data_IF_977883446281
#
_entry.id   IF_977883446281
#
_cell.length_a   1.000
_cell.length_b   1.000
_cell.length_c   1.000
_cell.angle_alpha   90.00
_cell.angle_beta   90.00
_cell.angle_gamma   90.00
#
_symmetry.space_group_name_H-M   'P 1'
#
loop_
_entity.id
_entity.type
_entity.pdbx_description
1 polymer ?
#
# COMPACT_ATOMS: atom_id res chain seq x y z
N UNK A 1 -6.57 -24.69 -17.18
CA UNK A 1 -6.85 -23.38 -16.75
C UNK A 1 -5.89 -22.57 -15.50
N UNK A 2 -5.50 -21.65 -16.25
CA UNK A 2 -5.08 -20.78 -14.92
C UNK A 2 -5.45 -20.18 -13.99
N UNK A 3 -5.70 -20.78 -13.16
CA UNK A 3 -6.05 -19.55 -12.17
C UNK A 3 -5.19 -18.59 -12.54
N UNK A 4 -5.95 -16.99 -12.26
CA UNK A 4 -5.79 -16.13 -11.85
C UNK A 4 -4.77 -16.06 -11.17
N UNK A 5 -4.50 -17.00 -10.79
CA UNK A 5 -2.79 -16.77 -9.92
C UNK A 5 -2.46 -15.95 -8.43
N UNK A 6 -1.48 -16.52 -8.29
CA UNK A 6 -1.11 -15.49 -7.02
C UNK A 6 -0.83 -14.03 -7.35
N UNK A 7 -0.56 -13.87 -8.77
CA UNK A 7 -1.02 -12.06 -8.92
C UNK A 7 -2.47 -11.59 -8.96
N UNK A 8 -3.31 -12.34 -9.48
CA UNK A 8 -4.89 -11.94 -8.91
C UNK A 8 -4.74 -11.60 -7.69
N UNK A 9 -4.35 -12.53 -6.87
CA UNK A 9 -4.81 -12.35 -5.30
C UNK A 9 -3.59 -11.51 -4.49
N UNK A 10 -2.46 -11.19 -5.33
CA UNK A 10 -1.60 -10.40 -4.99
C UNK A 10 -2.77 -8.65 -4.82
N UNK A 11 -2.93 -8.86 -6.33
CA UNK A 11 -4.03 -7.00 -6.34
C UNK A 11 -4.89 -7.38 -5.48
N UNK A 12 -5.65 -8.24 -4.89
CA UNK A 12 -7.22 -8.25 -4.42
C UNK A 12 -6.77 -7.71 -2.69
N UNK A 13 -5.60 -8.67 -2.57
CA UNK A 13 -4.89 -7.95 -1.40
C UNK A 13 -4.39 -6.45 -1.00
N UNK A 14 -3.98 -5.91 -1.81
CA UNK A 14 -3.30 -4.93 -2.49
C UNK A 14 -4.94 -3.91 -2.44
N UNK A 15 -5.39 -3.97 -3.10
CA UNK A 15 -6.74 -3.32 -3.04
C UNK A 15 -7.77 -3.17 -1.79
N UNK A 16 -7.71 -3.79 -0.96
CA UNK A 16 -8.21 -4.55 0.23
C UNK A 16 -7.37 -3.60 1.01
N UNK A 17 -5.51 -3.68 0.80
CA UNK A 17 -5.07 -2.33 1.84
C UNK A 17 -5.67 -0.65 1.56
N UNK A 18 -5.30 -0.88 0.31
CA UNK A 18 -5.76 1.02 -0.37
C UNK A 18 -7.58 1.29 0.32
N UNK A 19 -8.39 -0.24 0.47
CA UNK A 19 -9.36 0.57 1.02
C UNK A 19 -9.72 1.05 2.25
N UNK A 20 -8.98 0.12 2.86
CA UNK A 20 -8.82 -0.25 4.26
C UNK A 20 -8.04 1.78 4.87
N UNK A 21 -6.93 1.49 4.21
CA UNK A 21 -6.62 2.72 4.51
C UNK A 21 -7.38 4.39 3.88
N UNK A 22 -8.32 4.38 2.88
CA UNK A 22 -9.33 5.54 2.73
C UNK A 22 -10.41 5.33 3.67
N UNK A 23 -10.99 4.07 4.05
CA UNK A 23 -12.44 3.74 4.90
C UNK A 23 -11.36 4.12 6.48
N UNK A 24 -10.08 4.57 6.93
CA UNK A 24 -9.87 4.48 8.31
C UNK A 24 -10.02 3.39 9.29
N UNK A 25 -10.27 1.77 8.08
CA UNK A 25 -10.36 0.68 9.15
C UNK A 25 -9.29 0.36 9.82
N UNK A 26 -8.83 0.45 10.89
CA UNK A 26 -7.89 0.20 11.68
C UNK A 26 -7.80 -1.39 11.84
N UNK A 27 -8.98 -2.24 11.92
CA UNK A 27 -8.98 -3.41 12.91
C UNK A 27 -8.34 -4.02 11.43
N UNK A 28 -8.90 -3.74 9.76
CA UNK A 28 -8.70 -4.16 8.82
C UNK A 28 -7.28 -4.02 8.54
N UNK A 29 -6.40 -3.08 8.98
CA UNK A 29 -5.11 -2.67 8.82
C UNK A 29 -3.87 -3.23 9.32
N UNK A 30 -4.65 -3.45 10.73
CA UNK A 30 -3.98 -4.06 11.16
C UNK A 30 -3.23 -5.73 11.62
N UNK A 31 -4.79 -6.28 10.64
CA UNK A 31 -4.66 -7.60 9.46
C UNK A 31 -3.65 -7.47 8.75
N UNK A 32 -3.71 -6.51 7.99
CA UNK A 32 -2.93 -6.61 6.83
C UNK A 32 -1.56 -6.10 6.67
N UNK A 33 -1.73 -5.54 8.16
CA UNK A 33 -0.10 -4.85 7.95
C UNK A 33 0.96 -5.34 8.81
N UNK A 34 2.27 -6.21 8.08
CA UNK A 34 2.96 -7.06 8.93
C UNK A 34 3.82 -6.28 9.88
N UNK A 35 3.70 -7.45 11.65
CA UNK A 35 4.33 -6.31 12.19
C UNK A 35 5.62 -5.37 11.77
N UNK A 36 6.31 -6.14 11.16
CA UNK A 36 7.87 -5.92 10.75
C UNK A 36 7.82 -4.87 9.64
N UNK A 37 6.60 -4.23 9.26
CA UNK A 37 6.58 -3.48 7.95
C UNK A 37 7.11 -2.66 7.77
N UNK A 38 8.27 -2.08 6.22
CA UNK A 38 8.48 -0.71 6.20
C UNK A 38 8.29 -0.43 4.72
N UNK A 39 7.56 0.73 5.47
CA UNK A 39 6.95 1.69 4.32
C UNK A 39 7.33 3.28 4.31
N UNK A 40 7.66 3.45 3.08
CA UNK A 40 8.36 4.37 2.65
C UNK A 40 7.87 5.19 1.93
N UNK A 41 7.39 6.58 2.61
CA UNK A 41 6.76 7.41 1.81
C UNK A 41 7.23 8.03 0.94
N UNK A 42 6.75 8.54 0.05
CA UNK A 42 7.16 9.65 -0.95
C UNK A 42 7.76 10.70 -0.64
N UNK A 43 8.20 11.35 0.50
CA UNK A 43 8.29 12.19 1.14
C UNK A 43 9.83 11.73 1.80
N UNK A 44 9.95 10.31 1.70
CA UNK A 44 11.30 9.61 2.40
C UNK A 44 10.84 9.26 3.93
N UNK A 45 10.04 9.78 4.35
CA UNK A 45 9.68 9.63 5.61
C UNK A 45 9.15 7.85 5.96
N UNK A 46 9.81 7.22 6.60
CA UNK A 46 9.87 5.87 7.14
C UNK A 46 9.05 5.32 8.48
N UNK A 47 7.91 4.58 7.73
CA UNK A 47 7.01 4.35 9.33
C UNK A 47 7.15 2.71 8.97
N UNK A 48 7.17 2.43 10.15
CA UNK A 48 6.76 1.21 10.82
C UNK A 48 5.15 0.97 11.35
N UNK A 49 4.93 -0.41 11.16
CA UNK A 49 3.67 -0.47 11.53
C UNK A 49 2.60 0.60 12.72
N UNK A 50 3.42 0.23 13.56
CA UNK A 50 2.98 1.24 14.77
C UNK A 50 2.76 2.81 14.35
N UNK A 51 3.50 3.41 13.94
CA UNK A 51 3.69 4.93 13.59
C UNK A 51 2.42 5.06 12.16
N UNK A 52 2.26 3.87 11.10
CA UNK A 52 1.47 4.07 10.23
C UNK A 52 0.13 4.33 10.50
N UNK A 53 -0.25 3.40 11.83
CA UNK A 53 -1.86 3.19 12.23
C UNK A 53 -1.96 4.48 13.16
N UNK A 54 -0.94 5.10 14.01
CA UNK A 54 -1.03 5.94 15.09
C UNK A 54 -1.43 6.65 14.44
N UNK A 55 -0.91 7.25 12.87
CA UNK A 55 -1.15 8.96 12.32
C UNK A 55 -2.79 8.47 11.70
N UNK A 56 -3.23 7.19 11.32
CA UNK A 56 -4.43 7.39 10.77
C UNK A 56 -5.38 7.56 11.81
N UNK A 57 -5.11 6.57 12.75
CA UNK A 57 -6.15 6.95 13.93
C UNK A 57 -6.41 8.25 14.82
N UNK A 58 -5.28 8.82 14.87
CA UNK A 58 -4.95 9.79 15.77
C UNK A 58 -5.63 11.43 14.60
N UNK A 59 -5.91 10.98 13.48
CA UNK A 59 -6.25 11.93 12.10
C UNK A 59 -5.49 12.83 11.64
N UNK A 60 -4.37 12.54 12.15
CA UNK A 60 -2.96 13.45 11.37
C UNK A 60 -2.87 13.15 10.08
N UNK A 61 -3.43 11.84 9.68
CA UNK A 61 -3.59 11.34 8.30
C UNK A 61 -4.40 10.76 7.72
N UNK A 62 -5.14 11.78 6.64
CA UNK A 62 -6.63 10.98 6.31
C UNK A 62 -6.63 10.57 4.76
N UNK A 63 -7.08 9.46 4.32
CA UNK A 63 -6.86 9.48 3.00
C UNK A 63 -8.19 9.36 2.81
N UNK A 64 -8.03 10.00 1.21
CA UNK A 64 -9.85 10.49 0.81
C UNK A 64 -9.60 9.74 -0.76
N UNK A 65 -8.34 9.19 -0.93
CA UNK A 65 -8.13 8.24 -2.42
C UNK A 65 -7.13 7.99 -2.10
N UNK A 66 -6.89 6.69 -2.92
CA UNK A 66 -5.88 5.58 -3.09
C UNK A 66 -6.05 4.61 -3.78
N UNK A 67 -6.03 4.49 -4.98
CA UNK A 67 -6.41 3.87 -6.15
C UNK A 67 -5.03 3.71 -7.55
N UNK A 68 -4.64 2.57 -7.79
CA UNK A 68 -3.85 2.11 -8.54
C UNK A 68 -4.42 2.16 -9.74
N UNK A 69 -3.61 3.22 -10.79
CA UNK A 69 -3.77 3.64 -12.11
C UNK A 69 -3.27 2.69 -13.69
N UNK A 70 -1.89 2.04 -12.28
CA UNK A 70 -1.55 0.86 -13.41
C UNK A 70 -0.87 0.00 -12.59
N UNK A 71 -0.82 -1.31 -12.86
CA UNK A 71 0.01 -1.97 -12.17
C UNK A 71 0.70 -3.41 -13.14
N UNK A 72 2.06 -3.90 -12.67
CA UNK A 72 2.50 -4.85 -13.24
C UNK A 72 2.98 -5.76 -12.18
N UNK A 73 2.56 -6.79 -12.26
CA UNK A 73 3.45 -8.02 -11.29
C UNK A 73 4.53 -8.73 -11.61
N UNK A 74 5.39 -8.99 -10.97
CA UNK A 74 6.52 -10.38 -11.08
C UNK A 74 6.90 -10.83 -9.89
N UNK A 75 6.99 -12.34 -10.11
CA UNK A 75 6.59 -13.46 -8.92
C UNK A 75 8.27 -13.99 -9.27
N UNK A 76 9.04 -14.01 -8.45
CA UNK A 76 10.58 -14.04 -7.91
C UNK A 76 10.47 -15.27 -6.65
N UNK A 77 10.80 -16.46 -7.36
CA UNK A 77 10.62 -17.41 -5.86
C UNK A 77 9.92 -17.16 -4.55
N UNK A 78 9.68 -16.90 -3.82
CA UNK A 78 8.59 -16.61 -2.32
C UNK A 78 8.07 -15.09 -2.35
N UNK A 79 8.55 -14.26 -3.70
CA UNK A 79 8.09 -13.17 -3.51
C UNK A 79 7.18 -12.92 -5.01
N UNK A 80 6.66 -11.90 -4.24
CA UNK A 80 5.86 -10.80 -5.16
C UNK A 80 5.86 -9.49 -5.79
N UNK A 81 7.03 -8.77 -6.66
CA UNK A 81 6.85 -7.29 -6.63
C UNK A 81 5.83 -6.69 -7.46
N UNK A 82 4.86 -5.99 -6.86
CA UNK A 82 4.13 -4.78 -7.53
C UNK A 82 5.20 -3.80 -8.03
N UNK A 83 4.74 -2.98 -9.37
CA UNK A 83 5.11 -2.15 -9.87
C UNK A 83 4.45 -1.26 -10.63
N UNK A 84 3.84 -0.28 -9.49
CA UNK A 84 2.63 0.77 -10.36
C UNK A 84 2.31 1.63 -10.15
N UNK A 85 1.21 2.55 -10.57
CA UNK A 85 1.07 3.90 -10.12
C UNK A 85 0.08 3.76 -9.75
N UNK A 86 -0.10 5.15 -8.59
CA UNK A 86 -1.68 5.50 -8.24
C UNK A 86 -1.95 6.73 -7.65
N UNK A 87 -3.38 6.71 -7.65
CA UNK A 87 -3.57 8.41 -7.69
C UNK A 87 -3.99 8.58 -5.86
N UNK A 88 -3.42 9.42 -5.09
CA UNK A 88 -3.59 9.63 -4.00
C UNK A 88 -3.91 10.74 -3.51
N UNK A 89 -4.96 10.97 -2.46
CA UNK A 89 -5.32 12.26 -2.06
C UNK A 89 -5.10 11.87 -0.31
N UNK A 90 -4.72 12.81 0.35
CA UNK A 90 -4.83 12.73 1.31
C UNK A 90 -4.58 14.55 2.60
N UNK A 91 -5.94 14.06 3.44
CA UNK A 91 -5.22 15.12 4.16
C UNK A 91 -4.45 14.91 5.38
N UNK A 92 -3.86 15.54 5.70
CA UNK A 92 -2.66 15.54 6.74
C UNK A 92 -3.00 17.21 7.62
N UNK A 93 -1.84 17.50 8.54
CA UNK A 93 -2.36 18.31 9.12
C UNK A 93 -1.20 19.44 8.84
N UNK A 94 -0.56 19.40 7.54
CA UNK A 94 -0.15 20.35 7.00
C UNK A 94 -1.53 21.04 5.45
N UNK A 95 -2.33 20.27 5.68
CA UNK A 95 -2.96 20.52 4.75
C UNK A 95 -3.07 19.19 3.38
N UNK A 96 -4.50 19.71 2.69
CA UNK A 96 -4.38 18.45 1.35
C UNK A 96 -3.21 18.32 0.69
N UNK A 97 -3.30 16.97 0.18
CA UNK A 97 -1.98 17.13 -0.84
C UNK A 97 -2.88 16.28 -2.18
N UNK A 98 -2.87 16.40 -3.20
CA UNK A 98 -3.08 15.29 -4.04
C UNK A 98 -1.95 14.64 -5.05
N UNK A 99 -1.84 13.85 -5.04
CA UNK A 99 -0.23 12.91 -6.07
C UNK A 99 -0.78 11.85 -6.45
N UNK A 100 0.32 11.86 -7.86
CA UNK A 100 0.18 10.64 -8.19
C UNK A 100 1.83 9.85 -7.76
N UNK A 101 1.61 9.08 -7.64
CA UNK A 101 2.95 8.28 -7.07
C UNK A 101 3.24 6.93 -7.41
N UNK A 102 4.60 6.74 -7.62
CA UNK A 102 5.09 5.53 -8.58
C UNK A 102 5.38 4.73 -7.26
N UNK A 103 5.26 3.66 -7.45
CA UNK A 103 5.75 2.59 -6.15
C UNK A 103 5.95 1.27 -6.55
N UNK A 104 6.90 0.86 -5.65
CA UNK A 104 7.16 -0.79 -5.52
C UNK A 104 6.43 -1.53 -4.17
N UNK A 105 5.55 -2.32 -4.73
CA UNK A 105 5.13 -3.18 -3.15
C UNK A 105 5.56 -4.73 -3.28
N UNK A 106 6.04 -5.03 -1.76
CA UNK A 106 6.69 -6.57 -1.75
C UNK A 106 5.77 -7.45 -1.12
N UNK A 107 5.20 -8.74 -1.75
CA UNK A 107 4.22 -9.36 -0.91
C UNK A 107 4.84 -10.91 -0.83
N UNK A 108 4.63 -11.58 0.17
CA UNK A 108 5.02 -12.94 0.49
C UNK A 108 4.07 -13.99 -0.35
N UNK A 109 4.88 -14.76 -1.51
CA UNK A 109 3.48 -15.68 -2.11
C UNK A 109 2.75 -16.56 -1.40
N UNK A 110 1.79 -17.17 -1.86
CA UNK A 110 1.50 -18.48 -1.02
C UNK A 110 -0.49 -18.65 -1.00
N UNK A 111 -0.82 -19.19 -0.15
CA UNK A 111 -2.23 -19.07 -0.71
C UNK A 111 -2.50 -18.31 0.25
N UNK A 112 -2.18 -17.62 1.00
CA UNK A 112 -2.51 -16.47 1.95
C UNK A 112 -1.61 -15.42 1.32
N UNK A 113 -1.25 -14.47 0.41
CA UNK A 113 -0.48 -13.98 0.16
C UNK A 113 -0.37 -12.55 1.32
N UNK A 114 0.99 -12.52 1.51
CA UNK A 114 0.77 -10.94 2.57
C UNK A 114 2.14 -10.27 2.28
N UNK A 115 1.54 -8.74 2.26
CA UNK A 115 1.91 -7.42 2.17
C UNK A 115 3.26 -7.64 3.02
N UNK A 116 4.11 -7.11 2.95
CA UNK A 116 5.66 -6.87 3.26
C UNK A 116 6.11 -5.00 3.51
N UNK A 117 6.53 -4.70 1.87
CA UNK A 117 6.90 -3.23 2.35
C UNK A 117 6.77 -2.70 1.00
N UNK A 118 6.43 -1.61 1.07
CA UNK A 118 6.40 -0.40 0.21
C UNK A 118 6.93 0.57 0.15
N UNK A 119 7.45 1.19 -0.64
CA UNK A 119 8.32 2.04 -1.03
C UNK A 119 7.61 2.81 -2.68
N UNK A 120 7.64 4.19 -2.43
CA UNK A 120 6.66 5.00 -2.96
C UNK A 120 7.61 6.35 -3.45
N UNK A 121 7.87 6.83 -5.02
CA UNK A 121 8.01 8.28 -5.36
C UNK A 121 7.04 8.94 -5.63
N UNK A 122 7.05 10.37 -5.88
CA UNK A 122 5.86 11.04 -6.80
C UNK A 122 6.53 10.75 -7.90
N UNK A 123 4.97 10.41 -8.53
CA UNK A 123 5.73 10.50 -10.29
C UNK A 123 5.80 11.44 -10.92
N UNK A 124 7.01 11.43 -12.20
CA UNK A 124 7.36 12.80 -12.93
C UNK A 124 5.79 13.22 -13.96
N UNK A 125 5.54 12.48 -13.59
CA UNK A 125 4.69 12.37 -14.87
C UNK A 125 3.43 13.79 -14.34
#
# INVERSE_FOLDING_TARGET
>A
MTTPSAVQAVYDIEDSRFRAMVDGDITALDDLLPDDLHYVHANGIIEDKAEFIRKITSGERLYRQFAATSREARTEGSFTFVFGEADVEVDRTAGNLKNKLTYTAIYRNGEDPRFMAWHAVKSAK
#
